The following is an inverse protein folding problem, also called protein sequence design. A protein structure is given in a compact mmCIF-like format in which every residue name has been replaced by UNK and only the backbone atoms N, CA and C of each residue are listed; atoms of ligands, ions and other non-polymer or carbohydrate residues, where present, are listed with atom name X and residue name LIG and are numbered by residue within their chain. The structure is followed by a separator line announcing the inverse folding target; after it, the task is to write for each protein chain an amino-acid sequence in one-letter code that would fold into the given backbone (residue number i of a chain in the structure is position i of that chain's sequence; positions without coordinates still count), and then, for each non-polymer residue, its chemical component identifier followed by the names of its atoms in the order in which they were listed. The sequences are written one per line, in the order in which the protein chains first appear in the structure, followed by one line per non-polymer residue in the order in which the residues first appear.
data_IF_863175190133
#
_entry.id   IF_863175190133
#
_cell.length_a   1.000
_cell.length_b   1.000
_cell.length_c   1.000
_cell.angle_alpha   90.00
_cell.angle_beta   90.00
_cell.angle_gamma   90.00
#
_symmetry.space_group_name_H-M   'P 1'
#
loop_
_entity.id
_entity.type
_entity.pdbx_description
1 polymer ?
#
# COMPACT_ATOMS: atom_id res chain seq x y z
N UNK A 1 -65.02 -3.18 -11.99
CA UNK A 1 -64.72 -1.75 -12.13
C UNK A 1 -63.44 -2.11 -13.21
N UNK A 2 -62.90 -1.58 -14.45
CA UNK A 2 -61.84 -1.75 -15.12
C UNK A 2 -60.83 -0.28 -14.43
N UNK A 3 -59.60 -0.70 -14.27
CA UNK A 3 -58.51 0.71 -14.53
C UNK A 3 -57.53 0.69 -14.76
N UNK A 4 -57.24 1.36 -15.69
CA UNK A 4 -56.70 1.18 -16.98
C UNK A 4 -55.50 1.17 -16.59
N UNK A 5 -53.84 0.61 -17.31
CA UNK A 5 -52.70 0.59 -17.01
C UNK A 5 -52.17 1.64 -17.98
N UNK A 6 -50.85 2.61 -17.50
CA UNK A 6 -50.32 3.67 -18.49
C UNK A 6 -49.62 2.87 -19.69
N UNK A 7 -49.02 3.71 -20.87
CA UNK A 7 -48.35 3.33 -21.70
C UNK A 7 -47.32 2.56 -21.67
N UNK A 8 -46.94 1.93 -22.67
CA UNK A 8 -45.50 0.99 -23.38
C UNK A 8 -44.51 1.80 -24.11
N UNK A 9 -43.70 2.16 -23.16
CA UNK A 9 -42.69 3.15 -24.25
C UNK A 9 -41.96 1.73 -24.97
N UNK A 10 -42.15 1.89 -26.36
CA UNK A 10 -41.93 1.15 -27.46
C UNK A 10 -39.90 1.11 -27.69
N UNK A 11 -39.56 -0.28 -27.42
CA UNK A 11 -38.23 -0.13 -27.51
C UNK A 11 -37.91 -0.44 -28.91
N UNK A 12 -36.79 -0.27 -30.18
CA UNK A 12 -36.93 -0.90 -31.51
C UNK A 12 -36.37 -2.11 -31.18
N UNK A 13 -37.18 -2.76 -31.92
CA UNK A 13 -37.24 -4.35 -32.44
C UNK A 13 -35.56 -4.97 -33.05
N UNK A 14 -35.16 -5.67 -32.76
CA UNK A 14 -34.23 -6.28 -33.34
C UNK A 14 -32.75 -7.30 -32.38
N UNK A 15 -33.38 -7.87 -31.49
CA UNK A 15 -32.40 -8.72 -30.69
C UNK A 15 -32.86 -10.20 -30.59
N UNK A 16 -32.87 -11.08 -31.15
CA UNK A 16 -33.27 -12.24 -30.94
C UNK A 16 -32.09 -12.93 -30.21
N UNK A 17 -32.64 -13.25 -28.37
CA UNK A 17 -32.17 -13.67 -28.15
C UNK A 17 -32.03 -15.43 -27.70
N UNK A 18 -31.27 -16.08 -28.90
CA UNK A 18 -30.91 -17.64 -28.26
C UNK A 18 -30.06 -18.43 -27.15
N UNK A 19 -30.73 -18.47 -25.94
CA UNK A 19 -30.33 -19.04 -25.16
C UNK A 19 -30.52 -20.95 -25.52
N UNK A 20 -29.28 -21.54 -25.58
CA UNK A 20 -29.28 -23.15 -25.40
C UNK A 20 -28.22 -23.19 -23.94
N UNK A 21 -28.80 -24.41 -23.29
CA UNK A 21 -27.91 -24.83 -21.64
C UNK A 21 -27.00 -25.72 -22.60
N UNK A 22 -25.54 -25.22 -22.45
CA UNK A 22 -24.37 -26.07 -22.49
C UNK A 22 -24.25 -26.98 -21.53
N UNK A 23 -24.41 -28.04 -21.31
CA UNK A 23 -24.17 -28.96 -20.28
C UNK A 23 -22.87 -29.37 -20.27
N UNK A 24 -22.15 -29.83 -19.64
CA UNK A 24 -20.38 -30.29 -19.73
C UNK A 24 -20.54 -30.74 -18.13
N UNK A 25 -20.21 -32.23 -18.39
CA UNK A 25 -19.94 -33.31 -17.47
C UNK A 25 -18.73 -33.02 -16.51
N UNK A 26 -18.81 -31.85 -15.95
CA UNK A 26 -18.10 -31.30 -14.49
C UNK A 26 -19.04 -30.17 -13.35
N UNK A 27 -20.06 -30.82 -13.45
CA UNK A 27 -20.62 -29.70 -11.93
C UNK A 27 -20.69 -28.75 -11.78
N UNK A 28 -20.03 -27.66 -12.51
CA UNK A 28 -19.88 -26.24 -12.42
C UNK A 28 -20.46 -25.62 -12.68
N UNK A 29 -21.46 -24.80 -12.06
CA UNK A 29 -22.43 -23.97 -12.80
C UNK A 29 -21.35 -22.62 -12.82
N UNK A 30 -21.56 -22.48 -14.41
CA UNK A 30 -20.64 -20.74 -14.40
C UNK A 30 -22.04 -20.14 -14.60
N UNK A 31 -22.90 -19.31 -13.57
CA UNK A 31 -23.34 -17.99 -13.83
C UNK A 31 -22.63 -17.10 -14.39
N UNK A 32 -22.59 -16.75 -15.91
CA UNK A 32 -22.58 -15.32 -16.39
C UNK A 32 -23.16 -14.74 -15.91
N UNK A 33 -22.59 -13.73 -15.20
CA UNK A 33 -22.56 -12.33 -14.73
C UNK A 33 -22.75 -11.69 -15.76
N UNK A 34 -23.95 -11.34 -16.37
CA UNK A 34 -24.99 -10.35 -17.60
C UNK A 34 -24.22 -8.89 -17.38
N UNK A 35 -24.02 -8.56 -16.42
CA UNK A 35 -24.00 -7.30 -15.79
C UNK A 35 -22.31 -6.75 -16.48
N UNK A 36 -21.29 -8.20 -16.29
CA UNK A 36 -19.46 -7.30 -17.24
C UNK A 36 -19.69 -7.55 -18.59
N UNK A 37 -20.39 -7.94 -19.35
CA UNK A 37 -20.77 -7.73 -20.63
C UNK A 37 -21.50 -6.27 -21.14
N UNK A 38 -22.44 -6.09 -20.11
CA UNK A 38 -22.77 -4.81 -20.73
C UNK A 38 -22.10 -3.44 -20.48
N UNK A 39 -20.99 -3.51 -19.01
CA UNK A 39 -19.92 -3.01 -18.36
C UNK A 39 -18.68 -2.54 -19.72
N UNK A 40 -18.47 -3.48 -20.19
CA UNK A 40 -17.82 -3.68 -21.36
C UNK A 40 -17.87 -3.04 -22.92
N UNK A 41 -19.44 -3.22 -22.78
CA UNK A 41 -19.74 -2.08 -23.88
C UNK A 41 -19.84 -0.84 -23.51
N UNK A 42 -19.83 -0.63 -22.30
CA UNK A 42 -20.55 0.98 -22.09
C UNK A 42 -19.19 1.25 -22.24
N UNK A 43 -18.01 0.26 -21.65
CA UNK A 43 -16.39 1.09 -21.38
C UNK A 43 -16.05 1.18 -22.87
N UNK A 44 -15.82 0.43 -23.84
CA UNK A 44 -16.04 0.40 -25.14
C UNK A 44 -16.62 1.72 -26.35
N UNK A 45 -17.99 2.14 -25.11
CA UNK A 45 -18.39 3.02 -26.33
C UNK A 45 -17.72 4.28 -25.69
N UNK A 46 -17.77 4.45 -24.53
CA UNK A 46 -17.27 5.81 -24.03
C UNK A 46 -15.69 6.20 -24.29
N UNK A 47 -14.77 4.91 -24.51
CA UNK A 47 -13.25 5.39 -25.44
C UNK A 47 -13.62 5.67 -26.86
N UNK A 48 -14.75 5.29 -27.57
CA UNK A 48 -14.79 5.46 -29.03
C UNK A 48 -15.61 6.89 -29.14
N UNK A 49 -16.83 7.68 -28.23
CA UNK A 49 -16.72 8.50 -28.11
C UNK A 49 -16.40 9.94 -28.19
N UNK A 50 -15.32 9.56 -27.30
CA UNK A 50 -14.34 11.21 -26.80
C UNK A 50 -13.59 11.21 -28.40
N UNK A 51 -14.17 11.50 -29.32
CA UNK A 51 -12.98 12.00 -30.50
C UNK A 51 -13.50 13.89 -30.65
N UNK A 52 -14.05 14.30 -29.63
CA UNK A 52 -14.02 15.90 -29.11
C UNK A 52 -12.19 16.26 -28.57
N UNK A 53 -11.24 16.45 -29.56
CA UNK A 53 -10.27 16.64 -29.18
C UNK A 53 -9.60 17.86 -28.13
N UNK A 54 -11.08 18.79 -27.85
CA UNK A 54 -10.98 19.81 -27.08
C UNK A 54 -11.29 20.03 -25.97
N UNK A 55 -11.35 18.60 -25.40
CA UNK A 55 -11.77 18.31 -23.75
C UNK A 55 -10.76 16.88 -23.49
N UNK A 56 -9.94 17.27 -23.61
CA UNK A 56 -9.41 16.08 -22.59
C UNK A 56 -9.48 16.12 -21.27
N UNK A 57 -10.01 15.60 -20.16
CA UNK A 57 -10.01 15.85 -19.06
C UNK A 57 -8.88 16.11 -18.24
N UNK A 58 -8.64 17.18 -17.70
CA UNK A 58 -7.01 17.22 -16.69
C UNK A 58 -6.81 15.65 -15.83
N UNK A 59 -5.90 15.69 -16.11
CA UNK A 59 -5.47 13.94 -15.93
C UNK A 59 -4.31 14.63 -14.32
N UNK A 60 -4.32 16.24 -13.90
CA UNK A 60 -3.31 16.00 -12.96
C UNK A 60 -4.41 17.46 -12.31
N UNK A 61 -4.27 17.58 -10.94
CA UNK A 61 -4.66 18.31 -9.98
C UNK A 61 -3.81 19.56 -10.49
N UNK A 62 -4.68 20.91 -10.40
CA UNK A 62 -4.36 22.08 -10.37
C UNK A 62 -4.35 23.23 -8.88
N UNK A 63 -4.80 22.32 -8.06
CA UNK A 63 -5.25 22.93 -7.18
C UNK A 63 -3.89 22.85 -5.76
N UNK A 64 -3.45 23.37 -5.08
CA UNK A 64 -2.81 23.61 -3.73
C UNK A 64 -2.91 22.45 -2.98
N UNK A 65 -2.04 21.72 -2.60
CA UNK A 65 -1.84 20.58 -1.55
C UNK A 65 -2.66 21.14 -0.35
N UNK A 66 -2.48 22.02 0.44
CA UNK A 66 -2.68 22.98 1.46
C UNK A 66 -4.52 23.18 1.30
N UNK A 67 -5.00 23.45 0.21
CA UNK A 67 -6.52 23.28 0.25
C UNK A 67 -6.42 22.25 0.06
N UNK A 68 -6.21 21.43 -0.86
CA UNK A 68 -6.74 20.07 -1.26
C UNK A 68 -7.10 19.08 0.47
N UNK A 69 -5.75 19.66 1.03
CA UNK A 69 -5.84 19.28 2.48
C UNK A 69 -7.01 19.47 3.45
N UNK A 70 -7.12 20.72 3.02
CA UNK A 70 -8.36 21.44 3.95
C UNK A 70 -9.85 21.07 3.34
N UNK A 71 -9.97 21.23 2.22
CA UNK A 71 -11.37 20.32 1.56
C UNK A 71 -11.41 18.92 2.14
N UNK A 72 -10.88 18.47 2.54
CA UNK A 72 -10.62 16.68 2.68
C UNK A 72 -11.38 16.78 4.11
N UNK A 73 -10.15 17.31 5.41
CA UNK A 73 -10.58 17.97 6.56
C UNK A 73 -11.88 18.45 6.74
N UNK A 74 -12.45 19.23 5.78
CA UNK A 74 -13.81 19.59 6.13
C UNK A 74 -14.86 18.68 5.88
N UNK A 75 -14.01 17.48 5.36
CA UNK A 75 -15.27 16.72 4.62
C UNK A 75 -15.95 15.57 5.30
N UNK A 76 -17.79 15.35 5.80
CA UNK A 76 -18.03 14.92 6.30
C UNK A 76 -18.20 13.63 6.56
N UNK A 77 -18.40 12.89 4.87
CA UNK A 77 -18.92 11.86 4.33
C UNK A 77 -17.95 11.10 4.93
N UNK A 78 -17.96 9.73 5.80
CA UNK A 78 -17.32 8.94 5.96
C UNK A 78 -16.74 8.22 4.71
N UNK A 79 -15.59 7.76 5.06
CA UNK A 79 -14.37 6.76 3.66
C UNK A 79 -14.01 5.84 4.27
N UNK A 80 -13.58 4.91 3.12
CA UNK A 80 -12.87 3.68 3.73
C UNK A 80 -11.72 3.49 3.11
N UNK A 81 -10.66 3.14 3.65
CA UNK A 81 -9.27 3.17 3.22
C UNK A 81 -8.70 2.18 2.72
N UNK A 82 -8.19 1.97 1.82
CA UNK A 82 -8.29 0.28 1.27
C UNK A 82 -6.76 0.12 0.64
N UNK A 83 -6.22 -1.20 0.88
CA UNK A 83 -4.91 -0.58 -0.15
C UNK A 83 -5.13 -2.32 -0.81
N UNK A 84 -5.03 -2.41 -2.50
CA UNK A 84 -4.65 -3.86 -2.79
C UNK A 84 -3.72 -3.78 -4.16
N UNK A 85 -3.09 -5.04 -4.30
CA UNK A 85 -1.88 -5.14 -5.55
C UNK A 85 -2.62 -6.40 -6.69
N UNK A 86 -2.31 -6.08 -7.43
CA UNK A 86 -2.55 -7.61 -8.73
C UNK A 86 -1.03 -7.77 -9.46
N UNK A 87 -0.03 -8.68 -9.44
CA UNK A 87 0.53 -9.06 -10.32
C UNK A 87 0.08 -9.21 -11.84
N UNK A 88 -0.14 -9.07 -13.32
CA UNK A 88 -0.29 -9.51 -14.27
C UNK A 88 -0.01 -8.56 -15.02
N UNK A 89 -0.16 -9.19 -16.65
CA UNK A 89 0.87 -8.60 -17.77
C UNK A 89 -0.02 -7.55 -18.46
N UNK A 90 0.13 -6.35 -18.38
CA UNK A 90 -0.58 -5.25 -18.82
C UNK A 90 -0.04 -4.48 -20.20
N UNK A 91 -0.44 -4.59 -21.37
CA UNK A 91 0.42 -4.07 -22.71
C UNK A 91 0.61 -2.66 -22.51
N UNK A 92 -0.51 -2.09 -22.21
CA UNK A 92 -0.47 -0.57 -22.61
C UNK A 92 -0.87 0.35 -20.86
N UNK A 93 0.10 0.14 -20.18
CA UNK A 93 -0.25 0.92 -18.77
C UNK A 93 -0.49 2.24 -18.69
N UNK A 94 -0.16 3.10 -19.97
CA UNK A 94 -0.53 4.44 -19.96
C UNK A 94 -2.17 4.39 -20.21
N UNK A 95 -3.00 3.75 -21.48
CA UNK A 95 -3.95 4.31 -21.68
C UNK A 95 -4.75 3.03 -20.52
N UNK A 96 -4.45 2.29 -19.85
CA UNK A 96 -5.28 2.01 -18.51
C UNK A 96 -5.02 2.66 -17.44
N UNK A 97 -3.97 3.20 -17.02
CA UNK A 97 -3.81 4.40 -16.49
C UNK A 97 -5.33 5.57 -16.26
N UNK A 98 -4.73 6.18 -17.55
CA UNK A 98 -5.85 7.27 -18.06
C UNK A 98 -7.59 6.76 -17.81
N UNK A 99 -7.53 5.74 -18.19
CA UNK A 99 -9.18 5.70 -18.25
C UNK A 99 -9.29 5.08 -16.89
N UNK A 100 -8.90 4.28 -15.83
CA UNK A 100 -8.84 4.07 -14.60
C UNK A 100 -8.94 5.63 -14.17
N UNK A 101 -7.93 6.36 -14.17
CA UNK A 101 -8.03 7.70 -13.50
C UNK A 101 -9.87 8.62 -13.34
N UNK A 102 -10.08 8.46 -14.90
CA UNK A 102 -11.19 9.04 -15.34
C UNK A 102 -12.20 8.52 -14.28
N UNK A 103 -12.60 7.37 -14.57
CA UNK A 103 -13.29 6.59 -13.36
C UNK A 103 -13.31 6.41 -12.13
N UNK A 104 -12.43 6.70 -11.63
CA UNK A 104 -11.66 7.02 -9.80
C UNK A 104 -11.87 8.33 -9.22
N UNK A 105 -11.82 9.20 -10.14
CA UNK A 105 -12.21 11.27 -10.03
C UNK A 105 -13.96 11.24 -9.97
N UNK A 106 -14.29 10.63 -10.39
CA UNK A 106 -16.07 10.48 -10.82
C UNK A 106 -16.34 10.08 -9.43
N UNK A 107 -15.50 8.82 -8.86
CA UNK A 107 -16.06 8.26 -8.16
C UNK A 107 -15.81 9.47 -6.91
N UNK A 108 -15.17 10.18 -6.58
CA UNK A 108 -14.35 11.57 -5.85
C UNK A 108 -13.23 10.04 -4.72
N UNK A 109 -12.10 8.86 -5.57
CA UNK A 109 -11.44 8.49 -4.95
C UNK A 109 -10.00 9.48 -4.82
N UNK A 110 -9.94 9.00 -3.16
CA UNK A 110 -8.17 9.95 -2.94
C UNK A 110 -7.39 8.82 -3.06
N UNK A 111 -5.94 9.08 -3.03
CA UNK A 111 -4.88 7.70 -2.99
C UNK A 111 -3.99 8.07 -3.97
N UNK A 112 -3.34 6.93 -4.12
CA UNK A 112 -1.68 6.75 -4.89
C UNK A 112 -1.75 5.11 -5.60
N UNK A 113 -1.70 5.71 -6.72
CA UNK A 113 -1.91 4.37 -7.78
C UNK A 113 -0.57 4.24 -8.12
N UNK A 114 0.33 2.85 -8.27
CA UNK A 114 0.98 2.83 -9.02
C UNK A 114 0.56 1.52 -10.31
N UNK A 115 1.12 1.72 -11.77
CA UNK A 115 0.56 1.15 -12.95
C UNK A 115 2.04 0.74 -13.78
N UNK A 116 1.96 -0.60 -13.60
CA UNK A 116 3.13 -0.90 -14.93
C UNK A 116 3.19 -2.22 -15.64
N UNK A 117 3.62 -2.03 -16.41
CA UNK A 117 3.79 -3.73 -17.57
C UNK A 117 3.27 -4.83 -16.67
N UNK A 118 3.59 -4.31 -15.13
CA UNK A 118 3.64 -6.14 -14.28
C UNK A 118 2.52 -6.18 -13.40
N UNK A 119 1.32 -5.05 -13.74
CA UNK A 119 0.56 -5.02 -12.91
C UNK A 119 0.12 -3.95 -12.40
N UNK A 120 -0.95 -3.52 -11.11
CA UNK A 120 -1.26 -2.38 -10.30
C UNK A 120 -0.75 -2.72 -8.57
N UNK A 121 -0.43 -1.68 -8.06
CA UNK A 121 -0.43 -1.50 -6.91
C UNK A 121 -1.47 0.00 -6.28
N UNK A 122 -2.00 0.13 -5.22
CA UNK A 122 -2.95 0.91 -5.00
C UNK A 122 -2.96 1.03 -3.60
N UNK A 123 -3.18 2.55 -2.65
CA UNK A 123 -3.70 2.61 -1.16
C UNK A 123 -4.61 3.60 -1.76
N UNK A 124 -5.90 3.79 -1.44
CA UNK A 124 -6.84 4.82 -1.89
C UNK A 124 -7.96 4.74 -0.63
N UNK A 125 -8.65 5.92 -0.14
CA UNK A 125 -9.62 6.40 0.28
C UNK A 125 -10.65 6.41 -0.70
N UNK A 126 -11.90 6.32 -0.25
CA UNK A 126 -13.51 5.72 -1.40
C UNK A 126 -14.46 5.97 0.01
N UNK A 127 -14.74 7.43 -0.63
CA UNK A 127 -16.33 7.63 -0.10
C UNK A 127 -16.87 6.46 0.28
N UNK A 128 -17.61 6.48 1.57
CA UNK A 128 -18.89 5.23 1.87
C UNK A 128 -19.54 4.14 1.24
N UNK A 129 -20.53 5.96 0.47
CA UNK A 129 -21.45 5.75 -0.47
C UNK A 129 -21.23 5.58 -1.76
N UNK A 130 -20.19 5.30 -2.48
CA UNK A 130 -18.95 4.81 -3.40
C UNK A 130 -18.65 3.42 -3.40
N UNK A 131 -18.69 2.90 -2.12
CA UNK A 131 -17.51 1.95 -2.03
C UNK A 131 -17.95 0.82 -2.84
N UNK A 132 -19.07 0.40 -2.92
CA UNK A 132 -19.66 -0.96 -3.84
C UNK A 132 -19.64 -0.12 -5.28
N UNK A 133 -19.95 0.81 -5.72
CA UNK A 133 -19.41 1.00 -7.13
C UNK A 133 -18.01 1.14 -7.66
N UNK A 134 -17.02 2.07 -6.64
CA UNK A 134 -15.67 1.64 -6.48
C UNK A 134 -15.41 0.55 -7.27
N UNK A 135 -15.83 -0.67 -6.41
CA UNK A 135 -15.04 -2.22 -6.57
C UNK A 135 -15.83 -3.02 -7.70
N UNK A 136 -16.96 -2.37 -8.09
CA UNK A 136 -17.40 -3.12 -9.39
C UNK A 136 -16.70 -2.06 -10.64
N UNK A 137 -16.42 -1.11 -10.71
CA UNK A 137 -15.38 -0.18 -11.25
C UNK A 137 -14.09 -0.83 -11.76
N UNK A 138 -13.53 -1.40 -10.52
CA UNK A 138 -11.84 -2.03 -10.38
C UNK A 138 -12.17 -3.62 -10.64
N UNK A 139 -13.18 -3.89 -10.67
CA UNK A 139 -13.20 -4.98 -11.47
C UNK A 139 -13.70 -5.40 -12.74
N UNK A 140 -14.39 -4.51 -13.12
CA UNK A 140 -14.67 -4.22 -14.50
C UNK A 140 -13.43 -3.67 -15.22
N UNK A 141 -12.41 -3.03 -14.92
CA UNK A 141 -11.19 -2.38 -15.49
C UNK A 141 -10.51 -3.59 -16.08
N UNK A 142 -9.92 -4.53 -15.95
CA UNK A 142 -9.08 -5.65 -16.04
C UNK A 142 -9.80 -6.83 -15.95
N UNK A 143 -10.02 -8.20 -16.44
CA UNK A 143 -10.20 -9.96 -16.13
C UNK A 143 -9.38 -9.86 -15.00
N UNK A 144 -8.04 -9.78 -14.62
CA UNK A 144 -7.21 -9.86 -13.65
C UNK A 144 -7.56 -9.55 -12.48
N UNK A 145 -8.09 -8.37 -12.41
CA UNK A 145 -8.82 -7.50 -10.62
C UNK A 145 -10.29 -8.13 -10.25
N UNK A 146 -10.84 -9.25 -11.14
CA UNK A 146 -11.99 -9.72 -10.70
C UNK A 146 -11.71 -10.35 -9.32
N UNK A 147 -12.54 -10.04 -8.35
CA UNK A 147 -12.28 -10.75 -7.02
C UNK A 147 -11.43 -10.61 -6.27
N UNK A 148 -10.45 -9.07 -6.98
CA UNK A 148 -8.85 -9.44 -5.98
C UNK A 148 -9.37 -8.66 -4.66
N UNK A 149 -8.17 -9.12 -3.68
CA UNK A 149 -8.50 -8.88 -1.93
C UNK A 149 -8.26 -7.03 -2.56
N UNK A 150 -9.28 -6.65 -1.62
CA UNK A 150 -9.38 -5.25 -0.97
C UNK A 150 -9.09 -5.05 0.69
N UNK A 151 -7.88 -4.67 1.22
CA UNK A 151 -6.66 -4.74 2.68
C UNK A 151 -7.26 -3.54 3.05
N UNK A 152 -8.89 -3.74 3.73
CA UNK A 152 -9.77 -2.30 4.53
C UNK A 152 -8.74 -2.88 5.79
N UNK A 153 -8.47 -0.72 5.97
CA UNK A 153 -7.61 -0.68 7.50
C UNK A 153 -8.19 -1.11 8.58
N UNK A 154 -7.41 -1.03 9.52
CA UNK A 154 -7.74 -1.70 10.43
C UNK A 154 -8.18 -0.41 11.57
N UNK A 155 -7.18 0.69 11.25
CA UNK A 155 -8.22 1.99 11.92
C UNK A 155 -8.24 2.73 10.87
N UNK A 156 -9.34 3.49 10.75
CA UNK A 156 -9.30 4.46 9.86
C UNK A 156 -10.57 5.50 10.10
N UNK A 157 -9.87 7.11 10.41
CA UNK A 157 -10.54 8.02 10.31
C UNK A 157 -11.08 8.88 8.91
N UNK A 158 -10.90 8.16 8.16
CA UNK A 158 -11.10 8.95 6.77
C UNK A 158 -10.40 10.19 6.15
N UNK A 159 -9.39 10.27 7.05
CA UNK A 159 -8.07 11.34 6.40
C UNK A 159 -7.03 10.79 5.93
N UNK A 160 -7.01 9.43 5.32
CA UNK A 160 -5.57 8.72 4.85
C UNK A 160 -5.11 9.87 3.41
N UNK A 161 -5.80 10.07 2.83
CA UNK A 161 -5.66 10.68 1.49
C UNK A 161 -6.84 12.37 1.38
N UNK A 162 -5.49 13.08 0.24
CA UNK A 162 -6.66 14.29 0.43
C UNK A 162 -6.46 14.81 -1.78
N UNK A 163 -5.85 13.63 -2.28
CA UNK A 163 -6.04 13.78 -3.83
C UNK A 163 -5.65 12.30 -3.99
N UNK A 164 -6.36 11.79 -5.08
CA UNK A 164 -5.93 10.78 -6.32
C UNK A 164 -4.75 11.35 -7.20
N UNK A 165 -3.72 10.56 -6.88
CA UNK A 165 -2.57 10.27 -7.64
C UNK A 165 -1.71 9.26 -8.57
N UNK A 166 -2.23 8.59 -10.06
CA UNK A 166 -1.73 7.93 -9.85
C UNK A 166 -0.72 7.82 -11.30
N UNK A 167 0.40 6.90 -11.28
CA UNK A 167 1.33 6.86 -12.36
C UNK A 167 1.95 5.78 -12.88
N UNK A 168 2.29 5.86 -13.92
CA UNK A 168 2.75 5.00 -14.22
C UNK A 168 4.39 4.68 -14.03
N UNK A 169 5.17 3.73 -13.69
CA UNK A 169 6.15 3.55 -13.15
C UNK A 169 7.06 1.89 -14.51
N UNK A 170 8.30 1.95 -13.87
CA UNK A 170 8.55 0.63 -14.81
C UNK A 170 8.15 -0.70 -13.79
N UNK A 171 7.92 -0.63 -12.55
CA UNK A 171 7.51 -1.89 -11.55
C UNK A 171 6.52 -1.16 -10.39
N UNK A 172 5.81 -1.91 -10.21
CA UNK A 172 4.47 -1.46 -9.15
C UNK A 172 5.06 -2.02 -7.77
N UNK A 173 6.42 -2.62 -7.39
CA UNK A 173 7.69 -2.31 -6.38
C UNK A 173 8.76 -2.12 -6.88
N UNK A 174 9.63 -1.58 -6.32
CA UNK A 174 11.18 -0.82 -6.57
C UNK A 174 11.76 -2.17 -6.54
N UNK A 175 12.25 -3.29 -6.80
CA UNK A 175 12.89 -4.58 -6.45
C UNK A 175 14.15 -4.68 -7.00
N UNK A 176 14.29 -3.97 -8.26
CA UNK A 176 16.28 -4.02 -8.49
C UNK A 176 16.46 -5.18 -9.10
N UNK A 177 15.50 -6.16 -9.22
CA UNK A 177 15.85 -7.43 -9.51
C UNK A 177 16.09 -7.14 -11.68
N UNK A 178 17.37 -7.47 -11.58
CA UNK A 178 17.60 -7.51 -13.26
C UNK A 178 18.75 -8.95 -13.46
N UNK A 179 17.74 -9.83 -13.40
CA UNK A 179 18.15 -11.17 -13.32
C UNK A 179 16.94 -11.66 -14.34
N UNK A 180 17.38 -11.89 -15.62
CA UNK A 180 16.44 -12.75 -16.87
C UNK A 180 15.93 -14.17 -16.40
N UNK A 181 16.40 -14.55 -15.58
CA UNK A 181 15.90 -16.07 -15.43
C UNK A 181 15.17 -16.02 -13.74
N UNK A 182 15.15 -14.84 -13.81
CA UNK A 182 13.78 -14.60 -12.45
C UNK A 182 12.69 -14.30 -12.72
N UNK A 183 11.73 -15.49 -12.42
CA UNK A 183 10.56 -16.02 -12.61
C UNK A 183 9.42 -15.17 -11.09
N UNK A 184 9.05 -13.72 -11.34
CA UNK A 184 8.22 -13.97 -10.35
C UNK A 184 7.30 -14.37 -10.27
N UNK A 185 6.50 -15.43 -10.65
CA UNK A 185 5.33 -16.28 -10.35
C UNK A 185 5.76 -17.41 -9.87
N UNK A 186 6.67 -17.81 -9.30
CA UNK A 186 6.96 -18.90 -8.26
C UNK A 186 7.22 -18.58 -7.19
N UNK A 187 6.41 -17.77 -6.84
CA UNK A 187 6.33 -17.36 -5.20
C UNK A 187 6.20 -18.50 -4.22
N UNK A 188 6.44 -18.01 -2.86
CA UNK A 188 6.53 -18.68 -1.72
C UNK A 188 5.33 -19.48 -1.34
N UNK A 189 4.68 -20.04 -0.44
CA UNK A 189 3.02 -20.71 -0.08
C UNK A 189 2.45 -19.45 0.65
N UNK A 190 1.59 -19.36 1.11
CA UNK A 190 0.89 -18.52 1.02
C UNK A 190 0.28 -19.01 2.84
N UNK A 191 0.22 -18.51 4.16
CA UNK A 191 -0.31 -18.65 5.13
C UNK A 191 -1.38 -17.43 5.35
N UNK A 192 -2.40 -18.40 6.03
CA UNK A 192 -3.25 -17.74 6.62
C UNK A 192 -3.15 -17.51 8.27
N UNK A 193 -3.63 -16.33 8.92
CA UNK A 193 -3.56 -16.80 10.25
C UNK A 193 -3.39 -17.56 11.46
N UNK A 194 -4.06 -18.57 11.27
CA UNK A 194 -3.76 -19.70 11.98
C UNK A 194 -2.61 -20.82 11.36
N UNK A 195 -2.26 -20.37 10.20
CA UNK A 195 -0.69 -20.82 9.98
C UNK A 195 0.27 -20.50 10.45
N UNK A 196 0.01 -19.45 10.16
CA UNK A 196 1.38 -17.83 11.01
C UNK A 196 1.33 -18.10 12.40
N UNK A 197 0.55 -18.32 13.57
CA UNK A 197 0.55 -18.93 14.56
C UNK A 197 1.24 -19.96 14.94
N UNK A 198 0.88 -20.94 14.15
CA UNK A 198 1.76 -22.52 14.07
C UNK A 198 3.09 -22.45 13.93
N UNK A 199 3.30 -21.82 12.74
CA UNK A 199 4.56 -21.52 12.35
C UNK A 199 5.59 -20.58 12.96
N UNK A 200 5.18 -19.83 14.20
CA UNK A 200 4.96 -18.66 15.32
C UNK A 200 5.70 -19.55 16.09
N UNK A 201 5.37 -20.84 16.43
CA UNK A 201 5.57 -21.31 17.71
C UNK A 201 6.22 -22.82 17.06
N UNK A 202 7.23 -22.84 15.89
CA UNK A 202 7.89 -24.25 15.59
C UNK A 202 9.38 -23.23 15.40
N UNK A 203 10.29 -24.19 16.53
CA UNK A 203 11.70 -23.23 16.17
C UNK A 203 12.84 -23.40 15.31
N UNK A 204 12.36 -24.32 14.19
CA UNK A 204 12.96 -24.44 12.92
C UNK A 204 12.40 -23.04 11.93
N UNK A 205 11.51 -22.47 12.08
CA UNK A 205 10.35 -21.16 11.48
C UNK A 205 11.05 -20.05 11.60
N UNK A 206 11.94 -19.37 10.83
CA UNK A 206 12.24 -17.55 11.19
C UNK A 206 11.42 -17.09 10.30
N UNK A 207 10.87 -16.38 10.82
CA UNK A 207 10.22 -14.69 10.33
C UNK A 207 11.16 -13.79 10.11
N UNK A 208 10.52 -13.47 8.74
CA UNK A 208 11.49 -12.48 8.13
C UNK A 208 10.61 -10.90 7.76
N UNK A 209 11.05 -9.55 8.43
CA UNK A 209 10.17 -8.69 7.96
C UNK A 209 10.99 -7.88 6.76
N UNK A 210 9.82 -7.80 5.22
CA UNK A 210 10.52 -7.08 4.44
C UNK A 210 9.65 -5.79 4.39
N UNK A 211 9.83 -5.23 5.22
CA UNK A 211 9.76 -3.89 5.74
C UNK A 211 10.67 -3.14 6.09
N UNK A 212 10.68 -1.71 5.60
CA UNK A 212 12.35 -0.70 6.08
C UNK A 212 12.01 -0.87 7.57
N UNK A 213 13.38 -0.39 8.13
CA UNK A 213 13.46 -0.01 8.74
C UNK A 213 12.73 0.63 10.34
N UNK A 214 12.32 2.31 9.62
CA UNK A 214 11.51 2.69 10.37
C UNK A 214 10.12 1.68 10.35
N UNK A 215 9.57 1.34 9.92
CA UNK A 215 8.33 0.33 10.17
C UNK A 215 8.39 -0.66 11.25
N UNK A 216 9.98 -1.25 11.18
CA UNK A 216 10.01 -2.32 11.58
C UNK A 216 10.24 -1.92 13.71
N UNK A 217 11.08 -0.76 13.72
CA UNK A 217 11.06 -0.10 14.75
C UNK A 217 9.62 0.25 15.86
N UNK A 218 8.66 0.34 15.19
CA UNK A 218 7.67 0.53 15.62
C UNK A 218 6.42 -0.23 16.10
N UNK A 219 6.81 -1.89 15.47
CA UNK A 219 5.72 -3.04 15.71
C UNK A 219 6.11 -4.41 14.58
N UNK A 220 6.28 -5.33 14.61
CA UNK A 220 6.78 -6.11 14.76
C UNK A 220 6.45 -7.74 15.09
N UNK A 221 6.38 -8.84 14.03
CA UNK A 221 5.40 -9.69 14.74
C UNK A 221 6.88 -10.82 15.80
N UNK A 222 6.64 -11.00 16.85
CA UNK A 222 7.32 -11.64 17.84
C UNK A 222 8.65 -12.01 17.20
N UNK A 223 10.07 -12.14 17.75
CA UNK A 223 10.83 -12.11 16.84
C UNK A 223 11.21 -12.96 15.50
N UNK A 224 10.64 -11.65 15.09
CA UNK A 224 11.29 -11.52 13.58
C UNK A 224 12.60 -11.20 14.01
N UNK A 225 13.04 -11.03 12.64
CA UNK A 225 14.33 -10.94 12.14
C UNK A 225 13.81 -9.69 11.17
N UNK A 226 14.92 -8.87 11.50
CA UNK A 226 14.61 -7.31 10.50
C UNK A 226 16.17 -7.68 9.64
N UNK A 227 15.54 -7.14 8.11
CA UNK A 227 16.68 -6.93 7.21
C UNK A 227 17.12 -5.73 7.21
N UNK A 228 18.34 -5.06 7.51
CA UNK A 228 18.81 -3.77 8.43
C UNK A 228 18.73 -3.17 6.91
N UNK A 229 18.07 -2.95 6.62
CA UNK A 229 17.88 -1.65 4.29
C UNK A 229 17.02 -0.66 4.71
N UNK A 230 17.41 0.10 3.96
CA UNK A 230 16.23 1.29 3.47
C UNK A 230 15.75 1.49 2.40
N UNK A 231 16.02 0.34 1.73
CA UNK A 231 14.77 0.29 0.57
C UNK A 231 14.88 -1.14 -0.24
N UNK A 232 13.72 -1.57 -0.34
CA UNK A 232 13.32 -2.94 -1.18
C UNK A 232 14.41 -3.18 -2.02
N UNK A 233 14.87 -2.78 -2.93
CA UNK A 233 16.10 -2.97 -3.81
C UNK A 233 17.39 -3.63 -2.81
N UNK A 234 17.42 -3.05 -1.82
CA UNK A 234 18.63 -3.53 -1.31
C UNK A 234 18.69 -4.42 -0.13
N UNK A 235 17.21 -4.84 0.19
CA UNK A 235 16.98 -5.48 1.07
C UNK A 235 16.96 -7.17 0.41
N UNK A 236 16.10 -7.56 -0.77
CA UNK A 236 16.22 -8.73 -1.32
C UNK A 236 17.85 -9.42 -1.30
N UNK A 237 19.30 -8.96 -1.54
CA UNK A 237 20.39 -9.43 -2.00
C UNK A 237 20.67 -9.39 -0.16
N UNK A 238 20.24 -8.95 0.52
CA UNK A 238 20.48 -8.75 2.08
C UNK A 238 19.88 -9.49 2.75
N UNK A 239 18.84 -9.85 2.39
CA UNK A 239 18.24 -11.26 3.41
C UNK A 239 18.35 -12.53 2.92
N UNK A 240 18.92 -12.46 1.86
CA UNK A 240 19.91 -13.81 1.36
C UNK A 240 20.70 -13.98 1.77
N UNK A 241 22.09 -12.60 1.75
CA UNK A 241 23.06 -13.01 2.59
C UNK A 241 23.06 -13.39 3.75
N UNK A 242 21.71 -12.57 5.01
CA UNK A 242 21.65 -13.00 6.16
C UNK A 242 21.33 -14.70 6.44
N UNK A 243 20.57 -14.76 5.76
CA UNK A 243 19.79 -16.64 6.04
C UNK A 243 20.87 -17.58 4.90
N UNK A 244 21.61 -17.08 4.62
CA UNK A 244 23.09 -18.16 3.37
C UNK A 244 23.03 -19.38 4.02
N UNK A 245 22.96 -19.76 5.73
CA UNK A 245 23.11 -21.24 6.37
C UNK A 245 21.61 -21.32 6.48
N UNK A 246 20.36 -20.98 6.56
CA UNK A 246 19.35 -21.36 6.81
C UNK A 246 18.15 -21.52 5.85
N UNK A 247 18.72 -22.27 4.72
CA UNK A 247 17.99 -22.43 3.42
C UNK A 247 17.13 -23.54 3.46
N UNK A 248 17.75 -24.46 4.72
CA UNK A 248 16.58 -25.69 5.03
C UNK A 248 15.74 -25.21 6.43
N UNK A 249 15.65 -24.38 6.71
CA UNK A 249 14.69 -23.95 7.58
C UNK A 249 13.50 -23.39 6.90
N UNK A 250 12.28 -23.29 7.75
CA UNK A 250 11.36 -22.51 7.17
C UNK A 250 11.40 -20.79 6.95
N UNK A 251 11.02 -20.11 6.51
CA UNK A 251 11.12 -19.00 5.99
C UNK A 251 9.83 -18.19 5.80
N UNK A 252 9.21 -17.67 6.81
CA UNK A 252 8.21 -16.99 6.99
C UNK A 252 8.59 -15.30 6.25
N UNK A 253 8.17 -15.01 5.21
CA UNK A 253 8.05 -13.11 5.15
C UNK A 253 6.99 -12.72 5.43
N UNK A 254 6.80 -11.50 5.38
CA UNK A 254 5.93 -10.31 6.00
C UNK A 254 5.96 -9.05 5.78
N UNK A 255 4.83 -8.61 4.91
CA UNK A 255 5.11 -6.92 4.81
C UNK A 255 3.44 -6.30 5.31
N UNK A 256 3.49 -5.11 5.17
CA UNK A 256 2.36 -4.50 5.04
C UNK A 256 0.58 -5.30 4.91
N UNK A 257 0.88 -4.95 3.38
CA UNK A 257 -0.15 -6.04 2.49
C UNK A 257 0.00 -6.73 1.73
N UNK A 258 1.45 -7.44 1.69
CA UNK A 258 2.02 -8.34 0.84
C UNK A 258 2.51 -8.38 -0.19
N UNK A 259 2.56 -6.81 -0.63
CA UNK A 259 3.30 -7.02 -2.27
C UNK A 259 4.38 -7.14 -2.41
N UNK A 260 5.24 -6.59 -1.54
CA UNK A 260 6.93 -6.81 -0.98
C UNK A 260 7.26 -8.57 -1.27
N UNK A 261 6.12 -9.24 -0.48
CA UNK A 261 6.92 -10.32 -0.09
C UNK A 261 6.63 -11.29 -1.51
N UNK A 262 5.57 -10.69 -2.41
CA UNK A 262 5.21 -11.49 -3.39
C UNK A 262 6.38 -11.81 -4.30
N UNK A 263 7.40 -11.09 -4.46
CA UNK A 263 8.63 -10.73 -5.31
C UNK A 263 9.80 -11.28 -4.27
N UNK A 264 9.49 -11.17 -3.00
CA UNK A 264 10.68 -11.68 -1.88
C UNK A 264 10.63 -12.48 -2.03
N UNK A 265 9.49 -13.49 -1.89
CA UNK A 265 9.51 -15.50 -1.82
C UNK A 265 9.65 -15.63 -2.72
N UNK A 266 9.33 -15.33 -3.86
CA UNK A 266 9.94 -15.83 -5.26
C UNK A 266 11.80 -15.59 -5.72
N UNK A 267 11.86 -14.26 -5.08
CA UNK A 267 13.71 -14.61 -5.62
C UNK A 267 14.14 -15.13 -3.96
N UNK A 268 13.65 -15.53 -3.01
CA UNK A 268 14.33 -16.40 -1.74
C UNK A 268 14.45 -17.87 -2.66
N UNK A 269 13.49 -18.16 -3.38
CA UNK A 269 13.07 -19.56 -3.90
C UNK A 269 14.31 -20.05 -5.17
N UNK A 270 14.47 -19.02 -5.60
CA UNK A 270 15.22 -18.24 -6.92
C UNK A 270 16.87 -18.95 -6.25
N UNK A 271 17.08 -18.35 -5.62
CA UNK A 271 18.39 -18.12 -4.44
C UNK A 271 18.72 -19.44 -4.30
N UNK A 272 17.41 -20.56 -3.87
CA UNK A 272 17.84 -22.10 -3.70
C UNK A 272 17.28 -22.09 -2.24
N UNK A 273 16.50 -21.38 -1.34
CA UNK A 273 15.72 -21.38 -0.21
C UNK A 273 14.90 -22.54 -0.46
N UNK A 274 14.48 -23.64 0.63
CA UNK A 274 13.55 -24.96 0.11
C UNK A 274 12.26 -24.53 -0.06
N UNK A 275 11.98 -23.34 1.82
CA UNK A 275 10.90 -23.87 2.80
C UNK A 275 10.50 -22.11 2.74
N UNK A 276 10.23 -21.89 1.40
CA UNK A 276 9.61 -20.24 1.61
C UNK A 276 8.15 -20.32 1.44
N UNK A 277 7.77 -18.91 2.88
CA UNK A 277 6.43 -19.00 2.98
C UNK A 277 5.88 -16.97 3.34
N UNK A 278 5.13 -16.87 2.70
CA UNK A 278 4.50 -15.38 3.17
C UNK A 278 2.59 -15.36 3.47
N UNK A 279 2.87 -13.89 4.48
CA UNK A 279 1.80 -13.99 4.98
C UNK A 279 0.68 -13.25 4.16
N UNK A 280 -0.51 -13.91 3.41
CA UNK A 280 -1.48 -13.97 2.72
C UNK A 280 -2.29 -11.96 2.95
N UNK A 281 -2.18 -11.05 2.32
CA UNK A 281 -2.59 -9.58 2.07
C UNK A 281 -1.99 -9.36 3.86
N UNK A 282 -0.36 -9.61 4.15
CA UNK A 282 0.32 -9.01 5.14
C UNK A 282 0.01 -9.01 6.24
N UNK A 283 0.26 -8.11 7.25
CA UNK A 283 0.13 -7.95 8.57
C UNK A 283 -1.83 -7.51 8.31
N UNK A 284 -2.05 -6.76 7.99
CA UNK A 284 -3.56 -6.11 7.99
C UNK A 284 -4.12 -7.43 7.56
N UNK A 285 -4.16 -8.52 6.80
CA UNK A 285 -4.96 -9.13 6.51
C UNK A 285 -5.17 -10.37 7.58
N UNK A 286 -3.71 -10.79 8.36
CA UNK A 286 -3.03 -11.35 9.05
C UNK A 286 -4.28 -10.93 10.36
N UNK A 287 -4.03 -9.36 11.06
CA UNK A 287 -4.91 -8.94 12.11
C UNK A 287 -6.08 -9.31 12.12
N UNK A 288 -6.86 -9.05 10.71
CA UNK A 288 -8.57 -9.13 10.18
C UNK A 288 -8.65 -10.60 10.71
N UNK A 289 -7.95 -11.67 10.10
CA UNK A 289 -8.36 -12.96 10.56
C UNK A 289 -7.97 -13.29 11.44
N UNK A 290 -6.97 -13.13 12.63
CA UNK A 290 -6.85 -13.37 13.95
C UNK A 290 -8.15 -12.32 14.53
N UNK A 291 -8.20 -11.42 14.70
CA UNK A 291 -9.10 -11.02 15.47
C UNK A 291 -10.58 -11.50 14.94
N UNK A 292 -10.88 -12.38 13.57
CA UNK A 292 -12.26 -12.94 13.50
C UNK A 292 -12.28 -14.23 13.83
N UNK A 293 -11.16 -14.68 13.87
CA UNK A 293 -11.19 -16.49 14.66
C UNK A 293 -10.97 -16.37 16.05
N UNK A 294 -10.28 -15.37 16.72
CA UNK A 294 -10.75 -15.23 18.35
C UNK A 294 -8.88 -15.82 18.56
N UNK A 295 -7.69 -15.55 17.39
CA UNK A 295 -6.41 -16.31 17.51
C UNK A 295 -5.42 -15.28 18.52
N UNK A 296 -4.43 -15.62 19.36
CA UNK A 296 -3.42 -14.78 19.85
C UNK A 296 -3.18 -13.73 18.46
N UNK A 297 -2.76 -12.49 18.66
CA UNK A 297 -2.06 -11.43 17.37
C UNK A 297 -0.79 -12.17 18.41
N UNK A 298 -0.09 -12.48 16.93
CA UNK A 298 1.63 -12.03 17.33
C UNK A 298 2.47 -11.27 16.99
N UNK A 299 1.69 -10.28 16.37
CA UNK A 299 2.45 -8.77 15.66
C UNK A 299 2.45 -7.80 16.98
N UNK A 300 3.52 -7.24 17.75
CA UNK A 300 3.12 -6.28 18.80
C UNK A 300 3.64 -4.32 17.98
N UNK A 301 2.78 -3.91 18.85
CA UNK A 301 2.92 -2.46 17.95
C UNK A 301 2.25 -2.13 17.55
N UNK A 302 2.93 -0.92 16.19
CA UNK A 302 2.31 -0.21 15.35
C UNK A 302 2.78 -0.99 13.81
N UNK A 303 1.50 -0.93 13.22
CA UNK A 303 1.65 -1.33 12.00
C UNK A 303 1.78 0.07 10.96
N UNK A 304 2.73 0.44 10.93
CA UNK A 304 2.97 1.62 9.55
C UNK A 304 2.97 1.59 8.37
N UNK A 305 1.87 2.66 8.04
CA UNK A 305 1.38 2.45 6.95
C UNK A 305 1.48 3.90 6.18
N UNK A 306 1.64 4.13 4.97
CA UNK A 306 2.06 5.26 3.78
C UNK A 306 0.67 5.82 3.67
N UNK A 307 0.46 6.73 4.26
CA UNK A 307 -0.78 8.15 4.17
C UNK A 307 -0.58 8.52 5.73
N UNK A 308 -1.25 9.53 5.72
CA UNK A 308 -1.95 10.69 6.86
C UNK A 308 -1.68 9.83 8.13
N UNK A 309 -2.13 8.93 8.41
CA UNK A 309 -1.98 8.21 9.31
C UNK A 309 -0.74 7.85 9.96
N UNK A 310 0.00 7.56 9.41
CA UNK A 310 1.04 6.64 9.29
C UNK A 310 1.11 5.60 10.93
N UNK A 311 0.72 5.25 10.63
CA UNK A 311 0.38 3.52 11.43
C UNK A 311 -1.09 3.47 11.61
N UNK A 312 -0.85 2.02 12.21
CA UNK A 312 -2.17 1.74 12.47
C UNK A 312 -1.89 0.68 14.24
N UNK A 313 -2.69 0.99 15.31
CA UNK A 313 -2.31 0.29 16.10
C UNK A 313 -2.85 -1.38 16.03
N UNK A 314 -2.12 -2.11 16.51
CA UNK A 314 -2.29 -3.60 16.34
C UNK A 314 -2.64 -4.17 17.92
N UNK A 315 -1.15 -3.63 18.82
CA UNK A 315 -1.45 -4.14 20.01
C UNK A 315 -0.93 -2.89 20.91
N UNK A 316 -1.17 -2.92 22.42
CA UNK A 316 -0.80 -2.11 23.65
C UNK A 316 0.72 -1.14 23.50
N UNK A 317 1.23 -2.50 23.05
CA UNK A 317 2.76 -2.26 23.42
C UNK A 317 3.31 -0.87 22.57
N UNK A 318 4.16 0.14 22.99
CA UNK A 318 4.88 0.66 22.52
C UNK A 318 6.67 0.43 22.65
N UNK A 319 7.14 -0.03 21.11
CA UNK A 319 8.49 -0.77 21.65
C UNK A 319 9.31 0.44 20.65
N UNK A 320 9.11 1.55 20.60
CA UNK A 320 9.89 2.41 19.95
C UNK A 320 10.42 3.67 21.00
N UNK A 321 11.08 4.07 20.68
CA UNK A 321 11.60 5.00 21.64
C UNK A 321 11.63 6.66 20.95
N UNK A 322 11.15 7.88 21.41
CA UNK A 322 11.74 9.27 20.67
C UNK A 322 12.60 9.07 20.26
N UNK A 323 13.16 9.68 18.95
CA UNK A 323 14.76 9.33 18.85
C UNK A 323 15.37 10.94 18.94
N UNK A 324 14.54 11.87 20.28
CA UNK A 324 15.15 13.19 20.64
C UNK A 324 15.71 13.10 22.32
N UNK A 325 14.33 12.25 23.00
CA UNK A 325 14.68 12.05 24.33
C UNK A 325 14.70 10.67 25.06
N UNK A 326 14.98 9.61 24.26
CA UNK A 326 14.78 8.12 24.60
C UNK A 326 13.51 7.76 25.26
N UNK A 327 12.68 8.41 25.54
CA UNK A 327 11.33 8.06 25.96
C UNK A 327 10.55 7.26 25.19
N UNK A 328 9.46 6.09 25.75
CA UNK A 328 8.76 5.45 25.06
C UNK A 328 8.07 6.30 23.93
N UNK A 329 8.40 6.24 22.66
CA UNK A 329 7.05 6.63 21.94
C UNK A 329 7.19 5.67 20.50
N UNK A 330 5.85 6.18 19.78
CA UNK A 330 5.65 5.54 18.58
C UNK A 330 5.26 6.07 17.42
N UNK A 331 4.83 7.80 17.95
CA UNK A 331 4.63 8.60 17.06
C UNK A 331 5.73 8.94 15.81
N UNK A 332 5.57 8.52 14.41
CA UNK A 332 6.35 8.91 13.45
C UNK A 332 5.78 10.19 13.34
N UNK A 333 6.45 11.21 12.72
CA UNK A 333 6.13 12.78 12.27
C UNK A 333 7.68 12.89 11.05
N UNK A 334 7.09 13.87 10.27
CA UNK A 334 8.14 14.43 9.45
C UNK A 334 8.56 15.68 9.76
N UNK A 335 9.65 16.01 9.69
CA UNK A 335 10.52 17.19 10.04
C UNK A 335 9.80 18.51 10.01
N UNK A 336 9.18 19.10 10.57
CA UNK A 336 8.87 20.43 9.84
C UNK A 336 9.57 21.48 9.03
N UNK A 337 10.86 21.37 9.10
CA UNK A 337 11.60 22.28 8.00
C UNK A 337 11.45 21.51 6.72
N UNK A 338 10.57 22.05 5.77
CA UNK A 338 10.17 21.75 4.53
C UNK A 338 12.05 21.38 3.62
N UNK A 339 13.33 22.18 4.16
CA UNK A 339 14.12 21.80 3.44
C UNK A 339 15.02 19.81 4.20
N UNK A 340 14.44 19.66 5.33
CA UNK A 340 14.87 18.40 6.04
C UNK A 340 13.76 17.12 5.32
N UNK A 341 12.62 17.42 5.89
CA UNK A 341 11.61 16.23 5.86
C UNK A 341 11.93 14.65 6.33
N UNK A 342 12.72 14.80 7.00
CA UNK A 342 13.40 13.42 7.90
C UNK A 342 12.44 12.94 8.34
N UNK A 343 11.85 11.51 8.32
CA UNK A 343 10.42 10.81 8.79
C UNK A 343 11.32 10.55 10.27
N UNK A 344 11.26 10.59 11.43
CA UNK A 344 11.43 10.42 12.60
C UNK A 344 10.28 9.86 13.90
N UNK A 345 10.46 9.35 15.01
CA UNK A 345 9.97 9.38 16.30
C UNK A 345 9.65 10.39 17.12
N UNK A 346 8.92 11.11 17.15
CA UNK A 346 9.14 12.21 18.02
C UNK A 346 7.90 12.02 19.18
N UNK A 347 8.07 11.95 20.37
CA UNK A 347 7.41 12.32 21.51
C UNK A 347 6.56 13.88 21.58
N UNK A 348 5.14 13.58 22.35
CA UNK A 348 4.60 15.03 22.40
C UNK A 348 5.48 15.97 23.37
N UNK A 349 5.73 16.15 24.41
CA UNK A 349 7.32 16.87 25.10
C UNK A 349 8.22 17.25 24.18
N UNK A 350 9.13 16.53 23.09
CA UNK A 350 9.68 16.85 22.28
C UNK A 350 9.15 17.68 20.87
N UNK A 351 8.68 16.88 20.50
CA UNK A 351 7.31 18.29 19.32
C UNK A 351 6.84 19.46 19.89
N UNK A 352 6.55 20.21 20.88
CA UNK A 352 6.87 21.32 21.50
C UNK A 352 8.02 21.58 21.48
N UNK A 353 9.09 21.44 22.45
CA UNK A 353 9.92 21.83 22.11
C UNK A 353 10.92 22.14 21.39
N UNK A 354 11.01 21.41 19.96
CA UNK A 354 11.60 21.25 18.69
C UNK A 354 10.37 22.00 17.84
N UNK A 355 9.22 22.56 17.95
CA UNK A 355 8.21 22.84 16.98
C UNK A 355 8.25 21.81 15.87
N UNK A 356 8.02 20.56 16.38
CA UNK A 356 8.17 19.41 15.35
C UNK A 356 9.08 19.36 14.66
N UNK A 357 10.35 19.79 14.48
CA UNK A 357 11.95 20.15 14.01
C UNK A 357 12.54 18.62 14.69
N UNK A 358 13.32 17.88 13.58
CA UNK A 358 13.97 16.68 13.66
C UNK A 358 15.25 17.11 15.07
N UNK A 359 16.02 18.65 15.12
CA UNK A 359 16.84 19.25 15.65
C UNK A 359 16.67 20.62 15.64
N UNK A 360 17.54 21.21 16.49
CA UNK A 360 17.62 22.43 16.29
C UNK A 360 18.25 23.18 15.47
N UNK A 361 18.48 22.54 14.56
CA UNK A 361 19.25 23.63 13.52
C UNK A 361 18.16 23.81 12.16
N UNK A 362 17.40 22.64 12.54
CA UNK A 362 15.57 22.37 11.90
C UNK A 362 14.84 23.67 12.28
N UNK A 363 14.99 23.51 13.43
CA UNK A 363 14.36 24.36 14.14
C UNK A 363 14.49 26.27 13.65
N UNK A 364 15.91 26.25 14.02
CA UNK A 364 16.66 27.71 13.96
C UNK A 364 16.19 28.04 12.12
N UNK A 365 16.33 26.88 11.09
CA UNK A 365 16.08 27.11 9.38
C UNK A 365 14.41 27.69 9.76
N UNK A 366 13.75 26.62 10.46
CA UNK A 366 11.81 27.34 10.41
C UNK A 366 11.69 28.58 10.69
N UNK A 367 12.69 29.20 11.27
CA UNK A 367 12.59 30.55 11.94
C UNK A 367 13.18 31.59 10.74
N UNK A 368 13.61 31.22 10.40
CA UNK A 368 13.93 32.24 8.76
C UNK A 368 12.74 32.48 8.09
N UNK A 369 13.14 33.65 7.35
CA UNK A 369 12.17 34.50 6.97
C UNK A 369 11.54 33.42 5.54
N UNK A 370 10.65 33.32 4.79
CA UNK A 370 10.24 32.40 3.59
C UNK A 370 10.94 32.67 2.21
N UNK A 371 11.47 33.34 2.02
CA UNK A 371 12.52 33.36 1.14
C UNK A 371 13.73 32.96 1.30
N UNK A 372 14.56 32.90 2.25
CA UNK A 372 15.74 32.70 2.78
C UNK A 372 15.79 31.03 3.03
N UNK A 373 14.64 30.43 3.85
CA UNK A 373 14.46 29.53 3.23
C UNK A 373 14.42 28.88 1.96
N UNK A 374 13.39 29.46 0.98
CA UNK A 374 13.59 29.01 -0.61
C UNK A 374 14.67 28.91 -0.69
N UNK A 375 16.19 29.73 -0.70
CA UNK A 375 16.72 30.16 -1.31
C UNK A 375 18.07 29.41 -0.58
N UNK A 376 17.62 28.92 0.66
CA UNK A 376 18.72 27.57 1.04
C UNK A 376 18.52 26.03 0.63
N UNK A 377 16.90 26.21 0.71
CA UNK A 377 16.27 24.99 -0.19
C UNK A 377 17.11 24.71 -1.95
N UNK A 378 17.04 25.98 -1.92
CA UNK A 378 17.55 25.74 -3.84
C UNK A 378 19.22 25.19 -3.66
N UNK A 379 20.00 25.57 -2.71
CA UNK A 379 21.79 25.69 -2.71
C UNK A 379 21.85 24.34 -1.90
N UNK A 380 20.89 23.61 -1.68
CA UNK A 380 20.54 22.15 -0.74
C UNK A 380 20.63 21.16 -2.05
N UNK A 381 21.94 20.33 -2.54
CA UNK A 381 22.14 19.36 -3.61
C UNK A 381 20.84 18.42 -3.33
N UNK A 382 19.58 18.02 -4.05
CA UNK A 382 19.13 17.01 -4.28
C UNK A 382 19.48 16.05 -3.79
N UNK A 383 20.33 15.49 -3.20
CA UNK A 383 21.17 14.38 -2.31
C UNK A 383 20.66 13.95 -0.90
N UNK A 384 19.23 13.06 -1.45
CA UNK A 384 18.85 11.98 -0.08
C UNK A 384 17.52 11.86 0.02
N UNK A 385 17.18 10.15 -0.45
CA UNK A 385 16.34 10.15 0.37
C UNK A 385 15.96 10.01 1.31
N UNK A 386 14.74 10.70 2.08
CA UNK A 386 14.55 11.31 2.99
C UNK A 386 14.55 10.19 4.24
N UNK A 387 14.31 8.83 3.84
CA UNK A 387 14.37 7.89 4.85
C UNK A 387 15.91 7.58 5.05
N UNK A 388 17.09 7.44 4.29
CA UNK A 388 17.89 6.95 4.70
C UNK A 388 18.74 8.06 5.62
N UNK A 389 18.31 9.41 5.91
CA UNK A 389 18.91 9.80 6.92
C UNK A 389 18.98 9.71 8.36
N UNK A 390 17.51 8.62 8.55
CA UNK A 390 17.26 8.57 10.10
C UNK A 390 18.18 7.57 10.52
N UNK A 391 18.32 6.51 10.03
CA UNK A 391 20.12 5.85 10.63
C UNK A 391 21.48 6.25 11.21
N UNK A 392 21.74 6.69 10.11
CA UNK A 392 23.35 7.45 10.27
C UNK A 392 22.97 8.80 11.32
N UNK A 393 22.21 9.56 11.04
CA UNK A 393 22.31 10.99 11.40
C UNK A 393 21.57 10.91 12.81
N UNK A 394 20.76 10.56 13.10
CA UNK A 394 20.17 10.09 14.61
C UNK A 394 20.83 9.24 15.69
N UNK A 395 21.41 8.61 15.11
CA UNK A 395 22.40 7.85 16.09
C UNK A 395 23.63 8.20 16.41
N UNK A 396 24.60 9.37 15.92
CA UNK A 396 25.16 10.05 15.78
C UNK A 396 24.93 11.16 16.75
N UNK A 397 23.96 11.99 16.50
CA UNK A 397 23.54 13.14 17.03
C UNK A 397 22.54 13.19 17.93
N UNK A 398 22.04 12.10 18.50
CA UNK A 398 20.81 11.84 19.77
C UNK A 398 21.59 10.88 21.04
N UNK A 399 22.77 10.49 21.05
CA UNK A 399 23.52 9.99 21.91
C UNK A 399 22.37 8.85 22.47
N UNK A 400 21.76 7.90 20.92
CA UNK A 400 20.97 6.86 21.63
C UNK A 400 21.85 5.74 21.94
N UNK A 401 21.86 5.03 23.62
CA UNK A 401 23.10 3.88 23.14
C UNK A 401 22.47 3.05 22.70
N UNK A 402 23.92 2.57 21.65
CA UNK A 402 23.66 1.28 21.47
C UNK A 402 22.97 -0.19 22.06
N UNK A 403 21.82 -0.30 22.17
CA UNK A 403 20.92 -0.89 22.62
C UNK A 403 21.12 -2.49 21.98
N UNK A 404 22.90 -2.77 22.89
CA UNK A 404 22.80 -4.13 22.71
C UNK A 404 23.03 -5.10 21.43
N UNK A 405 24.44 -5.51 20.64
CA UNK A 405 24.81 -6.48 20.09
C UNK A 405 25.74 -6.96 22.00
N UNK A 406 24.62 -7.98 22.71
CA UNK A 406 24.99 -8.86 23.46
C UNK A 406 25.33 -9.96 22.30
N UNK A 407 26.58 -10.35 22.45
CA UNK A 407 27.25 -11.56 22.19
C UNK A 407 27.03 -12.83 22.26
#
# INVERSE_FOLDING_TARGET
MFGVLPETVKLPTNYFVFGYPFVHDSGCLLVYDFDALLIKSVWAFNINNSKDINTMPVLHNRVSNEELKARMLAETEPRTTVSFYKYFSLDDPQSFRDALYIALVDLKVFGRIYIAREGINAQVSVPASHFERFRRTLFAAHPALVGIRLNVALQDDGKSFWVLRMKVRDRIVADGIDDPSFDPCKVGQYLNAAEVNRMAADPDTLFIDMRNHYEYEVGHFEHALEVPSDTFREQLPMAVDMLAREKDKNIVMYCTGGIRCEKASAYMRHKGFKHVFHIEGGIIEYVRQANALGLPVKFIGKNFVFDERMGERVSEDVIAHCHQCGEPCDTHTNCRNQGCHLLFIQCQSCAEKYNGCCSQECLDETALPPAEQRRRRQLRESRMNVFNKSRGFMRESLHIPDTGKKS
#
